data_IF_768462658732
#
_entry.id   IF_768462658732
#
_cell.length_a   1.000
_cell.length_b   1.000
_cell.length_c   1.000
_cell.angle_alpha   90.00
_cell.angle_beta   90.00
_cell.angle_gamma   90.00
#
_symmetry.space_group_name_H-M   'P 1'
#
loop_
_entity.id
_entity.type
_entity.pdbx_description
1 polymer ?
#
# COMPACT_ATOMS: atom_id res chain seq x y z
N UNK A 1 32.00 4.72 35.44
CA UNK A 1 31.70 5.61 36.92
C UNK A 1 31.88 6.96 36.58
N UNK A 2 31.04 7.77 37.14
CA UNK A 2 30.42 9.22 37.47
C UNK A 2 30.65 8.62 38.81
N UNK A 3 31.08 9.63 39.76
CA UNK A 3 31.01 9.84 40.87
C UNK A 3 30.07 11.18 41.37
N UNK A 4 29.21 10.11 42.37
CA UNK A 4 27.91 10.90 42.85
C UNK A 4 28.26 11.66 44.44
N UNK A 5 28.35 13.08 44.55
CA UNK A 5 28.42 13.25 45.41
C UNK A 5 27.41 13.66 46.85
N UNK A 6 26.37 12.90 47.01
CA UNK A 6 25.63 12.81 47.66
C UNK A 6 25.62 11.46 48.89
N UNK A 7 24.58 11.86 49.61
CA UNK A 7 24.12 10.93 50.64
C UNK A 7 23.41 9.52 50.03
N UNK A 8 23.35 8.63 50.47
CA UNK A 8 22.71 7.10 49.78
C UNK A 8 21.24 7.14 50.10
N UNK A 9 20.20 8.24 50.68
CA UNK A 9 19.27 8.57 50.45
C UNK A 9 19.07 9.33 49.31
N UNK A 10 19.64 10.48 48.86
CA UNK A 10 19.79 11.41 47.52
C UNK A 10 19.79 10.66 46.13
N UNK A 11 20.63 9.72 46.40
CA UNK A 11 21.21 8.49 45.81
C UNK A 11 19.71 7.60 45.18
N UNK A 12 19.10 7.22 46.06
CA UNK A 12 17.63 6.73 46.17
C UNK A 12 16.59 7.15 45.66
N UNK A 13 16.54 8.61 46.02
CA UNK A 13 15.70 9.66 45.03
C UNK A 13 15.79 9.83 43.83
N UNK A 14 17.10 9.90 43.07
CA UNK A 14 17.54 10.28 41.69
C UNK A 14 17.39 9.01 41.40
N UNK A 15 17.48 8.03 41.68
CA UNK A 15 16.92 6.39 40.84
C UNK A 15 15.51 6.57 40.89
N UNK A 16 15.17 6.54 41.82
CA UNK A 16 13.42 6.85 41.84
C UNK A 16 12.82 7.81 40.86
N UNK A 17 13.26 9.08 40.76
CA UNK A 17 13.41 9.95 39.49
C UNK A 17 13.52 9.60 38.40
N UNK A 18 14.70 9.01 38.59
CA UNK A 18 15.07 8.34 36.64
C UNK A 18 14.12 7.25 36.30
N UNK A 19 13.90 6.44 37.10
CA UNK A 19 12.41 5.35 37.21
C UNK A 19 11.45 5.85 36.65
N UNK A 20 10.79 6.62 37.17
CA UNK A 20 9.72 7.68 37.08
C UNK A 20 9.51 8.42 35.42
N UNK A 21 11.02 8.93 35.53
CA UNK A 21 11.12 9.61 34.12
C UNK A 21 10.95 8.56 32.87
N UNK A 22 11.73 7.50 32.74
CA UNK A 22 11.45 6.24 32.21
C UNK A 22 10.12 6.03 32.01
N UNK A 23 9.43 5.91 32.73
CA UNK A 23 8.29 5.50 32.43
C UNK A 23 7.34 6.36 32.11
N UNK A 24 7.41 7.05 32.58
CA UNK A 24 6.61 8.82 31.96
C UNK A 24 6.69 8.96 30.13
N UNK A 25 8.00 8.60 29.88
CA UNK A 25 8.57 8.61 28.66
C UNK A 25 8.39 7.30 28.00
N UNK A 26 7.98 6.05 28.26
CA UNK A 26 7.64 4.91 27.78
C UNK A 26 5.69 4.98 27.45
N UNK A 27 5.18 6.05 28.62
CA UNK A 27 3.92 5.56 28.24
C UNK A 27 3.35 6.75 27.16
N UNK A 28 4.00 8.13 27.29
CA UNK A 28 4.21 9.08 26.14
C UNK A 28 4.42 8.24 24.56
N UNK A 29 5.43 7.16 24.73
CA UNK A 29 6.05 6.97 23.43
C UNK A 29 4.46 5.76 22.86
N UNK A 30 4.12 4.75 23.77
CA UNK A 30 2.84 3.95 23.53
C UNK A 30 1.69 4.47 23.43
N UNK A 31 1.69 5.91 23.84
CA UNK A 31 0.52 6.50 23.66
C UNK A 31 0.55 7.28 22.37
N UNK A 32 1.51 7.82 21.78
CA UNK A 32 1.90 8.40 20.36
C UNK A 32 1.68 7.27 19.20
N UNK A 33 1.91 5.26 19.34
CA UNK A 33 2.36 4.62 18.82
C UNK A 33 0.67 4.23 18.75
N UNK A 34 0.19 4.08 19.56
CA UNK A 34 -1.32 3.98 19.31
C UNK A 34 -2.39 4.93 18.90
N UNK A 35 -2.27 5.93 19.15
CA UNK A 35 -2.79 7.43 18.19
C UNK A 35 -2.18 7.25 16.80
N UNK A 36 -0.98 6.69 16.25
CA UNK A 36 -0.34 6.60 14.63
C UNK A 36 -1.27 5.29 14.11
N UNK A 37 -1.52 3.87 14.84
CA UNK A 37 -1.96 2.87 14.72
C UNK A 37 -3.83 2.68 14.49
N UNK A 38 -3.98 3.69 15.30
CA UNK A 38 -5.63 4.42 15.05
C UNK A 38 -6.04 5.42 13.69
N UNK A 39 -5.29 5.75 12.84
CA UNK A 39 -5.23 6.58 11.94
C UNK A 39 -5.51 5.75 10.49
N UNK A 40 -6.61 5.88 10.32
CA UNK A 40 -7.05 5.10 8.78
C UNK A 40 -6.04 5.75 7.86
N UNK A 41 -4.96 5.04 6.77
CA UNK A 41 -4.53 5.22 6.32
C UNK A 41 -5.00 5.90 5.12
N UNK A 42 -4.04 6.90 4.25
CA UNK A 42 -4.93 8.10 3.09
C UNK A 42 -3.64 7.25 2.06
N UNK A 43 -4.35 7.21 0.96
CA UNK A 43 -3.53 7.30 -0.48
C UNK A 43 -2.48 8.14 -0.57
N UNK A 44 -1.01 7.86 -0.51
CA UNK A 44 0.08 8.37 -0.67
C UNK A 44 -0.14 9.05 -2.33
N UNK A 45 0.77 10.13 -2.49
CA UNK A 45 0.88 10.50 -3.53
C UNK A 45 0.44 9.67 -4.98
N UNK A 46 1.48 8.67 -4.94
CA UNK A 46 1.98 8.20 -6.05
C UNK A 46 0.12 7.23 -6.14
N UNK A 47 -0.36 6.48 -5.36
CA UNK A 47 -1.73 5.89 -5.53
C UNK A 47 -2.69 6.83 -5.55
N UNK A 48 -2.56 7.83 -5.00
CA UNK A 48 -3.69 9.20 -6.23
C UNK A 48 -3.85 9.31 -7.72
N UNK A 49 -2.57 9.38 -8.09
CA UNK A 49 -1.85 9.59 -9.67
C UNK A 49 -2.69 7.97 -10.02
N UNK A 50 -2.44 6.77 -9.39
CA UNK A 50 -2.76 5.64 -9.61
C UNK A 50 -3.97 5.30 -9.77
N UNK A 51 -4.82 6.17 -8.90
CA UNK A 51 -6.44 5.96 -9.11
C UNK A 51 -6.92 7.01 -9.98
N UNK A 52 -6.38 7.99 -9.90
CA UNK A 52 -6.76 9.01 -11.28
C UNK A 52 -6.89 8.24 -12.16
N UNK A 53 -5.86 7.46 -12.66
CA UNK A 53 -5.69 6.51 -14.36
C UNK A 53 -6.08 5.41 -14.76
N UNK A 54 -6.00 4.45 -13.43
CA UNK A 54 -6.46 3.57 -13.51
C UNK A 54 -7.83 2.26 -14.03
N UNK A 55 -8.60 3.23 -13.77
CA UNK A 55 -10.23 3.63 -14.79
C UNK A 55 -10.17 3.43 -16.19
N UNK A 56 -9.45 4.58 -16.59
CA UNK A 56 -9.01 4.94 -17.87
C UNK A 56 -8.39 3.33 -18.55
N UNK A 57 -7.06 3.00 -17.53
CA UNK A 57 -6.42 2.11 -17.94
C UNK A 57 -6.64 0.62 -18.52
N UNK A 58 -8.44 0.60 -17.37
CA UNK A 58 -8.48 -0.72 -17.74
C UNK A 58 -9.90 -0.61 -18.77
N UNK A 59 -10.27 0.38 -19.24
CA UNK A 59 -11.23 0.77 -20.16
C UNK A 59 -10.08 0.15 -21.65
N UNK A 60 -9.20 1.00 -21.24
CA UNK A 60 -8.25 0.53 -22.67
C UNK A 60 -7.58 -0.66 -23.33
N UNK A 61 -7.46 -1.92 -21.59
CA UNK A 61 -7.14 -2.75 -21.54
C UNK A 61 -8.28 -3.49 -22.43
N UNK A 62 -9.41 -3.60 -21.71
CA UNK A 62 -11.26 -4.18 -22.59
C UNK A 62 -10.97 -4.14 -23.87
N UNK A 63 -10.88 -2.72 -24.29
CA UNK A 63 -10.73 -2.36 -25.56
C UNK A 63 -9.89 -2.90 -26.56
N UNK A 64 -8.62 -3.16 -26.05
CA UNK A 64 -7.68 -3.89 -26.69
C UNK A 64 -7.64 -5.58 -26.75
N UNK A 65 -8.65 -5.72 -25.68
CA UNK A 65 -8.93 -7.62 -25.26
C UNK A 65 -10.11 -7.85 -26.83
N UNK A 66 -10.87 -7.10 -26.58
CA UNK A 66 -11.97 -6.76 -27.78
C UNK A 66 -11.42 -6.72 -29.45
N UNK A 67 -10.28 -5.80 -29.18
CA UNK A 67 -10.01 -5.46 -30.88
C UNK A 67 -8.77 -7.35 -31.13
N UNK A 68 -7.97 -7.45 -30.04
CA UNK A 68 -7.43 -8.67 -30.50
C UNK A 68 -8.25 -9.93 -30.50
N UNK A 69 -9.75 -10.13 -29.96
CA UNK A 69 -10.55 -11.12 -30.16
C UNK A 69 -10.87 -11.01 -31.75
N UNK A 70 -11.14 -9.49 -32.01
CA UNK A 70 -11.44 -9.58 -33.44
C UNK A 70 -10.35 -9.76 -34.64
N UNK A 71 -9.18 -9.55 -33.77
CA UNK A 71 -7.76 -9.83 -35.34
C UNK A 71 -7.91 -11.66 -35.17
N UNK A 72 -7.78 -12.36 -33.76
CA UNK A 72 -7.85 -13.77 -33.94
C UNK A 72 -8.85 -14.56 -34.80
N UNK A 73 -9.80 -13.58 -35.05
CA UNK A 73 -10.98 -14.36 -35.51
C UNK A 73 -11.02 -14.06 -37.32
N UNK A 74 -10.29 -12.79 -37.47
CA UNK A 74 -10.00 -12.85 -38.41
C UNK A 74 -8.08 -13.28 -39.20
N UNK A 75 -7.94 -13.59 -38.50
CA UNK A 75 -6.24 -14.48 -38.73
C UNK A 75 -6.34 -15.60 -39.07
N UNK A 76 -7.10 -16.23 -38.40
CA UNK A 76 -8.21 -17.65 -38.04
C UNK A 76 -6.88 -18.57 -39.08
N UNK A 77 -6.70 -18.56 -40.43
CA UNK A 77 -6.27 -19.64 -41.06
C UNK A 77 -4.05 -18.83 -41.04
N UNK A 78 -3.72 -18.35 -40.13
CA UNK A 78 -2.37 -18.16 -40.20
C UNK A 78 -2.09 -18.46 -38.73
N UNK A 79 -1.67 -19.22 -38.97
CA UNK A 79 -0.60 -20.17 -37.72
C UNK A 79 0.11 -19.23 -36.58
N UNK A 80 0.75 -18.60 -37.30
CA UNK A 80 2.04 -17.87 -36.57
C UNK A 80 1.17 -16.59 -35.86
N UNK A 81 0.42 -16.07 -36.89
CA UNK A 81 -0.30 -14.91 -36.57
C UNK A 81 -1.43 -15.14 -34.93
N UNK A 82 -1.83 -16.30 -35.44
CA UNK A 82 -2.88 -17.00 -33.77
C UNK A 82 -1.71 -16.78 -32.88
N UNK A 83 -0.90 -17.44 -32.83
CA UNK A 83 0.01 -17.65 -31.98
C UNK A 83 0.79 -16.23 -31.37
N UNK A 84 0.79 -15.76 -32.30
CA UNK A 84 1.20 -13.92 -31.44
C UNK A 84 0.09 -13.56 -31.15
N UNK A 85 -1.24 -13.14 -31.75
CA UNK A 85 -2.21 -12.42 -30.94
C UNK A 85 -2.54 -13.23 -29.64
N UNK A 86 -2.62 -14.47 -29.77
CA UNK A 86 -3.09 -15.29 -28.17
C UNK A 86 -2.18 -14.73 -27.62
N UNK A 87 -0.88 -14.80 -27.79
CA UNK A 87 -0.07 -14.52 -26.58
C UNK A 87 0.25 -13.13 -25.78
N UNK A 88 -0.09 -11.70 -27.04
CA UNK A 88 -0.68 -10.89 -26.73
C UNK A 88 -2.17 -10.94 -25.50
N UNK A 89 -3.59 -11.34 -26.45
CA UNK A 89 -4.11 -11.65 -25.64
C UNK A 89 -3.95 -12.22 -24.08
N UNK A 90 -3.07 -13.30 -23.61
CA UNK A 90 -3.15 -14.03 -22.61
C UNK A 90 -2.35 -12.63 -21.25
N UNK A 91 -1.42 -11.71 -22.30
CA UNK A 91 -0.67 -10.41 -21.51
C UNK A 91 -1.55 -9.75 -21.21
N UNK A 92 -2.15 -9.17 -22.34
CA UNK A 92 -3.41 -8.19 -21.97
C UNK A 92 -4.42 -9.00 -20.68
N UNK A 93 -4.83 -9.68 -20.65
CA UNK A 93 -6.02 -10.11 -19.62
C UNK A 93 -5.25 -10.43 -18.26
N UNK A 94 -3.85 -10.70 -18.56
CA UNK A 94 -3.06 -10.73 -17.18
C UNK A 94 -2.92 -9.54 -17.09
N UNK A 95 -2.56 -8.54 -17.30
CA UNK A 95 -2.56 -6.77 -16.89
C UNK A 95 -4.19 -6.86 -16.59
N UNK A 96 -4.78 -6.48 -17.23
CA UNK A 96 -6.22 -6.12 -16.85
C UNK A 96 -6.90 -6.91 -15.58
N UNK A 97 -6.48 -8.27 -14.86
CA UNK A 97 -6.98 -9.10 -13.70
C UNK A 97 -5.96 -7.97 -12.81
N UNK A 98 -4.38 -7.68 -13.33
CA UNK A 98 -3.37 -7.41 -12.14
C UNK A 98 -4.18 -6.05 -11.80
N UNK A 99 -4.74 -5.29 -13.01
CA UNK A 99 -5.29 -3.89 -12.74
C UNK A 99 -6.37 -3.83 -11.84
N UNK A 100 -7.24 -4.61 -12.36
CA UNK A 100 -8.56 -4.85 -11.41
C UNK A 100 -8.26 -5.06 -9.93
N UNK A 101 -7.62 -6.11 -9.44
CA UNK A 101 -7.07 -6.29 -8.05
C UNK A 101 -6.32 -4.67 -7.23
N UNK A 102 -5.64 -4.08 -8.33
CA UNK A 102 -5.00 -2.99 -7.60
C UNK A 102 -5.93 -1.83 -7.61
N UNK A 103 -6.71 -1.61 -8.59
CA UNK A 103 -8.03 -0.66 -8.17
C UNK A 103 -8.87 -1.38 -6.92
N UNK A 104 -9.26 -2.69 -6.91
CA UNK A 104 -9.91 -2.97 -5.60
C UNK A 104 -8.76 -2.05 -4.15
N UNK A 105 -7.77 -2.81 -3.96
CA UNK A 105 -6.84 -2.21 -3.55
C UNK A 105 -6.61 -1.05 -3.12
N UNK A 106 -6.52 -0.05 -4.16
CA UNK A 106 -6.83 1.71 -3.77
C UNK A 106 -8.27 2.27 -3.34
N UNK A 107 -9.44 1.32 -3.71
CA UNK A 107 -11.26 1.13 -3.51
C UNK A 107 -10.86 0.95 -1.91
N UNK A 108 -10.49 -0.11 -1.38
CA UNK A 108 -10.55 -0.21 0.15
C UNK A 108 -9.91 0.85 0.74
N UNK A 109 -8.64 1.64 -0.09
CA UNK A 109 -8.01 2.27 1.12
C UNK A 109 -8.90 3.80 1.40
N UNK A 110 -9.64 3.70 -0.20
CA UNK A 110 -10.46 4.99 -0.28
C UNK A 110 -11.51 5.27 0.61
N UNK A 111 -12.79 3.65 0.78
CA UNK A 111 -13.36 3.46 1.20
C UNK A 111 -13.20 3.80 2.80
N UNK A 112 -12.08 3.24 3.37
CA UNK A 112 -11.39 3.07 4.73
C UNK A 112 -11.29 4.98 4.75
N UNK A 113 -10.95 5.73 4.07
CA UNK A 113 -11.08 6.97 4.55
C UNK A 113 -12.15 8.00 4.99
N UNK A 114 -13.51 7.30 4.18
CA UNK A 114 -14.64 8.17 4.64
C UNK A 114 -15.84 7.33 5.75
N UNK A 115 -15.42 6.48 6.43
CA UNK A 115 -15.66 5.88 7.41
C UNK A 115 -14.91 6.82 8.76
#
# INVERSE_FOLDING_TARGET
MRKFYGNYTEYLELKKETEQKAQVEKKASLQEETRRSNRKRKLSYKEKQEWETIEDEIAELETKLEDLNHQLAAEATNYDRVQELSSEQQKAETELETKMERWEELSLIVEGMED
#
